data_IF_032638413341
#
_entry.id   IF_032638413341
#
_cell.length_a   1.000
_cell.length_b   1.000
_cell.length_c   1.000
_cell.angle_alpha   90.00
_cell.angle_beta   90.00
_cell.angle_gamma   90.00
#
_symmetry.space_group_name_H-M   'P 1'
#
loop_
_entity.id
_entity.type
_entity.pdbx_description
1 polymer ?
#
# COMPACT_ATOMS: atom_id res chain seq x y z
N UNK A 1 2.22 20.02 21.28
CA UNK A 1 0.94 18.64 20.73
C UNK A 1 0.95 18.22 19.51
N UNK A 2 1.30 19.43 18.04
CA UNK A 2 1.29 19.27 16.50
C UNK A 2 2.24 18.34 16.83
N UNK A 3 3.95 18.83 17.15
CA UNK A 3 4.97 17.88 16.49
C UNK A 3 4.90 16.45 17.17
N UNK A 4 4.53 16.73 18.33
CA UNK A 4 3.96 15.21 19.01
C UNK A 4 3.33 14.32 17.96
N UNK A 5 2.18 14.49 17.64
CA UNK A 5 1.32 14.02 16.31
C UNK A 5 1.47 13.60 15.26
N UNK A 6 2.37 14.72 14.51
CA UNK A 6 3.37 14.66 13.32
C UNK A 6 4.96 13.16 12.96
N UNK A 7 4.94 13.17 14.83
CA UNK A 7 6.43 12.39 15.31
C UNK A 7 5.19 11.01 15.19
N UNK A 8 4.19 10.73 15.70
CA UNK A 8 3.24 9.81 15.80
C UNK A 8 3.00 9.11 14.44
N UNK A 9 2.44 10.05 13.74
CA UNK A 9 2.31 9.53 12.37
C UNK A 9 3.34 9.47 11.45
N UNK A 10 4.26 9.72 11.38
CA UNK A 10 5.21 9.43 11.05
C UNK A 10 5.77 8.16 11.40
N UNK A 11 6.14 7.87 12.49
CA UNK A 11 6.56 6.11 13.23
C UNK A 11 5.16 5.04 12.36
N UNK A 12 3.77 5.71 12.07
CA UNK A 12 3.19 4.50 11.87
C UNK A 12 2.98 4.86 10.30
N UNK A 13 3.30 5.86 9.94
CA UNK A 13 3.92 5.49 8.11
C UNK A 13 4.89 4.63 8.19
N UNK A 14 6.38 4.36 8.91
CA UNK A 14 7.06 3.67 8.78
C UNK A 14 6.40 2.00 9.34
N UNK A 15 5.78 2.37 9.84
CA UNK A 15 5.49 0.74 10.39
C UNK A 15 4.79 -0.08 9.41
N UNK A 16 3.90 0.72 8.57
CA UNK A 16 3.60 0.28 7.16
C UNK A 16 3.99 0.53 5.93
N UNK A 17 5.16 1.30 5.92
CA UNK A 17 6.07 0.78 5.28
C UNK A 17 6.68 -0.69 4.96
N UNK A 18 7.17 -0.84 6.60
CA UNK A 18 7.93 -2.00 7.27
C UNK A 18 6.68 -3.44 6.83
N UNK A 19 5.57 -3.28 6.87
CA UNK A 19 4.71 -4.47 6.54
C UNK A 19 4.52 -4.71 5.09
N UNK A 20 4.43 -3.29 3.92
CA UNK A 20 4.32 -4.14 2.56
C UNK A 20 6.12 -4.42 2.39
N UNK A 21 7.14 -3.96 2.91
CA UNK A 21 8.57 -4.10 2.58
C UNK A 21 7.95 -5.81 2.72
N UNK A 22 7.87 -6.62 4.18
CA UNK A 22 7.48 -7.91 4.43
C UNK A 22 6.85 -8.70 3.45
N UNK A 23 6.05 -8.38 3.13
CA UNK A 23 4.93 -8.88 2.01
C UNK A 23 5.88 -9.31 0.47
N UNK A 24 6.65 -8.00 0.11
CA UNK A 24 7.65 -7.27 -0.81
C UNK A 24 8.64 -8.83 -1.15
N UNK A 25 9.00 -8.90 0.40
CA UNK A 25 10.55 -9.81 0.67
C UNK A 25 9.86 -11.49 0.16
N UNK A 26 8.33 -11.58 0.52
CA UNK A 26 7.82 -12.93 0.18
C UNK A 26 7.85 -13.61 -1.25
N UNK A 27 8.24 -12.49 -2.14
CA UNK A 27 8.22 -12.37 -3.69
C UNK A 27 8.96 -13.09 -4.74
N UNK A 28 8.85 -14.42 -4.96
CA UNK A 28 10.26 -14.67 -5.60
C UNK A 28 11.22 -13.98 -6.54
N UNK A 29 12.74 -13.96 -6.26
CA UNK A 29 13.55 -13.08 -7.13
C UNK A 29 14.05 -13.79 -8.54
N UNK A 30 12.84 -15.00 -9.01
CA UNK A 30 12.76 -15.77 -9.93
C UNK A 30 11.86 -15.74 -10.96
N UNK A 31 11.76 -16.27 -12.28
CA UNK A 31 10.44 -16.73 -12.86
C UNK A 31 10.37 -15.51 -14.08
N UNK A 32 9.44 -14.97 -14.88
CA UNK A 32 9.38 -14.09 -15.90
C UNK A 32 9.08 -12.49 -15.24
N UNK A 33 9.72 -11.95 -16.15
CA UNK A 33 9.52 -10.08 -15.48
C UNK A 33 8.47 -9.80 -15.26
N UNK A 34 7.38 -10.10 -15.77
CA UNK A 34 5.41 -10.00 -16.14
C UNK A 34 5.18 -10.42 -14.47
N UNK A 35 5.51 -11.31 -14.66
CA UNK A 35 4.99 -12.38 -13.10
C UNK A 35 5.32 -11.85 -12.37
N UNK A 36 6.68 -11.54 -12.24
CA UNK A 36 6.93 -10.87 -11.15
C UNK A 36 6.56 -9.62 -10.54
N UNK A 37 6.54 -8.54 -11.75
CA UNK A 37 6.21 -7.50 -11.69
C UNK A 37 4.52 -7.05 -11.02
N UNK A 38 4.05 -8.11 -11.32
CA UNK A 38 2.68 -8.60 -10.96
C UNK A 38 2.36 -8.90 -9.37
N UNK A 39 3.16 -9.85 -9.09
CA UNK A 39 3.40 -10.49 -7.58
C UNK A 39 3.80 -9.13 -6.95
N UNK A 40 4.55 -8.70 -7.03
CA UNK A 40 4.89 -7.11 -6.39
C UNK A 40 4.44 -6.41 -6.51
N UNK A 41 3.06 -5.87 -7.26
CA UNK A 41 2.30 -5.33 -7.14
C UNK A 41 1.37 -5.38 -5.99
N UNK A 42 1.31 -6.85 -5.95
CA UNK A 42 -0.12 -7.77 -4.98
C UNK A 42 0.58 -8.10 -3.80
N UNK A 43 1.68 -7.82 -3.75
CA UNK A 43 2.27 -8.25 -2.46
C UNK A 43 2.20 -6.93 -1.87
N UNK A 44 2.54 -5.13 -2.51
CA UNK A 44 2.63 -4.24 -1.44
C UNK A 44 1.33 -3.67 -1.05
N UNK A 45 0.08 -4.26 -2.31
CA UNK A 45 -1.18 -4.15 -1.76
C UNK A 45 -1.66 -5.15 -0.38
N UNK A 46 -1.37 -6.32 -0.25
CA UNK A 46 -1.46 -6.61 0.54
C UNK A 46 -0.98 -6.76 1.90
N UNK A 47 0.27 -6.38 1.92
CA UNK A 47 1.14 -5.64 2.84
C UNK A 47 0.40 -4.72 3.81
N UNK A 48 -0.05 -3.40 3.06
CA UNK A 48 -1.19 -2.45 3.26
C UNK A 48 -2.36 -2.94 3.90
N UNK A 49 -3.37 -3.59 3.64
CA UNK A 49 -4.42 -4.28 3.34
C UNK A 49 -4.04 -5.01 5.14
N UNK A 50 -2.90 -5.90 4.76
CA UNK A 50 -3.05 -6.38 6.32
C UNK A 50 -2.48 -6.00 7.26
N UNK A 51 -1.71 -4.87 7.52
CA UNK A 51 -1.33 -3.87 8.67
C UNK A 51 -2.70 -2.94 8.85
N UNK A 52 -3.77 -2.87 7.62
CA UNK A 52 -4.75 -1.83 8.13
C UNK A 52 -5.80 -2.43 9.07
N UNK A 53 -5.86 -3.86 8.95
CA UNK A 53 -6.31 -4.80 9.69
C UNK A 53 -6.11 -5.34 10.53
N UNK A 54 -4.56 -6.02 10.92
CA UNK A 54 -3.50 -5.91 12.22
C UNK A 54 -3.54 -4.88 13.26
N UNK A 55 -3.21 -4.00 12.70
CA UNK A 55 -3.37 -2.56 13.40
C UNK A 55 -4.03 -1.79 13.29
N UNK A 56 -4.90 -1.17 13.55
CA UNK A 56 -6.30 -0.21 12.86
C UNK A 56 -5.89 0.45 13.94
N UNK A 57 -5.81 0.78 14.96
CA UNK A 57 -5.54 1.98 15.59
C UNK A 57 -3.95 2.97 15.19
N UNK A 58 -2.94 2.15 14.28
CA UNK A 58 -1.65 2.36 13.90
C UNK A 58 -2.44 2.72 12.76
N UNK A 59 -2.53 2.25 11.77
CA UNK A 59 -3.42 2.96 10.59
C UNK A 59 -4.11 4.06 10.61
N UNK A 60 -4.70 4.37 11.77
CA UNK A 60 -5.73 5.74 12.14
C UNK A 60 -4.57 6.74 12.18
N UNK A 61 -3.76 6.35 12.84
CA UNK A 61 -2.66 7.25 13.48
C UNK A 61 -1.76 8.28 11.76
N UNK A 62 -1.54 6.86 11.06
CA UNK A 62 -0.67 7.16 9.87
C UNK A 62 -1.20 8.29 8.54
N UNK A 63 -2.86 8.00 9.17
CA UNK A 63 -3.29 9.05 8.38
C UNK A 63 -4.61 10.39 9.04
N UNK A 64 -4.08 10.45 10.35
CA UNK A 64 -4.73 11.37 11.10
C UNK A 64 -4.29 12.39 11.16
N UNK A 65 -2.97 13.16 10.82
CA UNK A 65 -2.36 14.41 10.53
C UNK A 65 -2.02 14.38 8.79
N UNK A 66 -2.24 13.74 8.13
CA UNK A 66 -1.98 14.37 6.47
C UNK A 66 -2.62 15.69 6.02
N UNK A 67 -1.90 16.90 6.60
CA UNK A 67 -2.59 18.25 5.95
C UNK A 67 -1.36 18.10 3.86
N UNK A 68 -0.25 17.78 3.53
CA UNK A 68 -0.07 17.43 2.23
C UNK A 68 0.89 16.36 2.05
N UNK A 69 0.59 16.08 0.45
CA UNK A 69 1.51 14.84 -0.02
C UNK A 69 2.61 15.14 -0.26
N UNK A 70 3.18 16.56 0.22
CA UNK A 70 4.60 17.19 -0.09
C UNK A 70 5.22 16.52 1.15
N UNK A 71 4.79 15.87 1.89
CA UNK A 71 5.44 15.01 3.17
C UNK A 71 5.16 13.50 3.12
N UNK A 72 4.70 13.30 1.89
CA UNK A 72 4.69 11.65 2.19
C UNK A 72 5.94 10.83 1.70
N UNK A 73 6.74 12.36 0.88
CA UNK A 73 8.04 10.92 1.01
C UNK A 73 9.34 11.71 2.00
N UNK A 74 8.63 12.07 3.36
CA UNK A 74 9.44 12.34 4.73
C UNK A 74 10.37 10.95 4.75
N UNK A 75 11.25 11.02 5.18
CA UNK A 75 12.76 10.17 5.59
C UNK A 75 11.90 9.60 6.91
N UNK A 76 11.19 9.95 7.56
CA UNK A 76 10.59 9.70 9.19
C UNK A 76 9.69 8.60 8.83
N UNK A 77 8.74 8.26 7.75
CA UNK A 77 8.29 8.26 6.89
C UNK A 77 8.30 6.55 6.61
N UNK A 78 9.95 6.41 6.23
CA UNK A 78 10.10 5.35 5.21
C UNK A 78 10.50 4.06 6.02
N UNK A 79 10.20 2.61 5.39
CA UNK A 79 10.18 1.61 5.95
C UNK A 79 12.01 1.45 6.31
N UNK A 80 12.29 -0.13 6.16
CA UNK A 80 13.93 0.03 6.51
C UNK A 80 14.47 -0.10 5.15
N UNK A 81 13.90 -0.39 4.07
CA UNK A 81 14.48 -0.07 2.73
C UNK A 81 14.24 1.34 2.30
N UNK A 82 14.14 2.40 3.32
CA UNK A 82 14.00 3.63 2.79
C UNK A 82 13.39 4.76 2.11
N UNK A 83 11.86 3.91 1.83
CA UNK A 83 11.21 4.27 1.01
C UNK A 83 10.13 4.31 1.79
N UNK A 84 9.25 5.43 1.86
CA UNK A 84 7.86 5.50 2.53
C UNK A 84 6.82 4.71 1.42
N UNK A 85 5.80 4.19 2.09
CA UNK A 85 4.56 3.45 1.71
C UNK A 85 4.13 3.98 0.24
N UNK A 86 4.35 5.01 -0.03
CA UNK A 86 3.83 5.81 -1.44
C UNK A 86 4.75 5.51 -2.44
N UNK A 87 6.26 5.50 -1.90
CA UNK A 87 7.37 5.50 -2.60
C UNK A 87 7.26 4.13 -3.39
N UNK A 88 6.83 3.27 -2.11
CA UNK A 88 6.91 1.59 -2.39
C UNK A 88 6.14 1.16 -3.64
N UNK A 89 4.67 1.84 -3.46
CA UNK A 89 3.97 1.45 -4.59
C UNK A 89 4.04 2.16 -5.77
N UNK A 90 4.51 3.53 -6.06
CA UNK A 90 5.58 4.22 -6.64
C UNK A 90 6.25 3.37 -7.71
N UNK A 91 7.13 2.80 -6.95
CA UNK A 91 8.21 1.84 -7.27
C UNK A 91 7.82 0.46 -7.96
N UNK A 92 6.66 -0.22 -7.35
CA UNK A 92 6.30 -0.91 -7.58
C UNK A 92 5.55 -1.12 -9.20
N UNK A 93 4.79 -0.08 -9.80
CA UNK A 93 3.94 0.43 -10.62
C UNK A 93 4.95 0.50 -11.46
N UNK A 94 5.98 1.13 -11.43
CA UNK A 94 7.56 1.53 -12.07
C UNK A 94 8.04 0.26 -12.62
N UNK A 95 8.10 -0.58 -11.71
CA UNK A 95 8.01 -2.43 -11.94
C UNK A 95 7.38 -2.91 -13.20
N UNK A 96 6.40 -2.51 -13.22
CA UNK A 96 5.06 -3.04 -14.20
C UNK A 96 5.23 -2.54 -15.64
N UNK A 97 5.75 -0.93 -15.61
CA UNK A 97 6.37 -0.53 -16.69
C UNK A 97 7.66 -1.15 -17.19
N UNK A 98 8.48 -1.21 -16.52
CA UNK A 98 9.72 -1.61 -17.06
C UNK A 98 9.93 -3.11 -17.73
N UNK A 99 8.40 -4.08 -16.73
CA UNK A 99 8.35 -5.59 -17.60
C UNK A 99 7.02 -5.81 -18.91
N UNK A 100 6.90 -4.54 -18.73
CA UNK A 100 5.85 -4.15 -19.95
C UNK A 100 4.31 -4.67 -19.62
N UNK A 101 4.16 -4.55 -18.47
CA UNK A 101 2.74 -4.60 -17.94
C UNK A 101 1.99 -3.75 -17.85
N UNK A 102 2.48 -2.73 -17.74
CA UNK A 102 1.74 -1.28 -17.74
C UNK A 102 2.14 -0.31 -18.86
N UNK A 103 1.39 0.18 -19.79
CA UNK A 103 1.49 1.18 -20.88
C UNK A 103 2.68 2.20 -20.06
N UNK A 104 3.46 3.29 -20.68
CA UNK A 104 4.03 4.02 -19.58
C UNK A 104 3.22 4.93 -20.13
N UNK A 105 1.96 5.37 -21.06
CA UNK A 105 0.84 6.28 -21.29
C UNK A 105 0.18 5.74 -20.14
N UNK A 106 0.11 4.78 -19.31
CA UNK A 106 -1.01 5.14 -18.65
C UNK A 106 -0.24 5.25 -17.10
N UNK A 107 0.63 4.73 -17.23
CA UNK A 107 1.29 5.08 -15.40
C UNK A 107 1.69 6.63 -14.70
N UNK A 108 1.17 7.28 -15.66
CA UNK A 108 1.08 9.35 -14.35
C UNK A 108 0.05 9.00 -14.16
N UNK A 109 -0.20 9.39 -12.65
CA UNK A 109 -1.28 9.02 -11.75
C UNK A 109 -1.80 7.42 -11.68
N UNK A 110 -1.23 6.59 -12.04
CA UNK A 110 -1.64 5.20 -11.36
C UNK A 110 -1.47 4.95 -9.88
N UNK A 111 -0.82 5.62 -9.07
CA UNK A 111 -0.64 5.11 -7.66
C UNK A 111 -1.60 6.01 -6.90
N UNK A 112 -2.13 7.11 -7.83
CA UNK A 112 -3.27 8.17 -6.62
C UNK A 112 -4.81 6.73 -6.77
N UNK A 113 -4.59 6.11 -8.42
CA UNK A 113 -5.58 5.34 -8.45
C UNK A 113 -5.76 3.90 -7.53
N UNK A 114 -4.58 3.22 -7.86
CA UNK A 114 -4.40 2.74 -6.76
C UNK A 114 -4.36 2.67 -5.25
N UNK A 115 -4.17 3.64 -4.59
CA UNK A 115 -4.04 3.90 -3.41
C UNK A 115 -5.01 4.08 -2.77
N UNK A 116 -6.33 5.34 -3.64
CA UNK A 116 -7.45 5.43 -3.36
C UNK A 116 -8.19 4.13 -3.30
N UNK A 117 -8.16 2.95 -3.96
CA UNK A 117 -8.71 1.85 -4.11
C UNK A 117 -8.11 0.84 -2.63
N UNK A 118 -7.24 0.71 -2.27
CA UNK A 118 -6.44 0.07 -1.22
C UNK A 118 -6.66 0.75 -0.54
N UNK A 119 -6.82 2.23 0.11
CA UNK A 119 -7.18 3.26 1.25
C UNK A 119 -8.84 3.00 1.64
N UNK A 120 -9.64 3.24 0.29
CA UNK A 120 -10.62 3.14 0.66
C UNK A 120 -11.46 1.36 1.49
N UNK A 121 -10.93 0.56 0.52
CA UNK A 121 -11.32 -0.78 1.01
C UNK A 121 -10.91 -1.09 2.33
N UNK A 122 -9.47 -0.49 2.54
CA UNK A 122 -9.11 -0.61 4.15
C UNK A 122 -9.67 0.27 5.30
N UNK A 123 -10.48 1.41 5.19
CA UNK A 123 -11.51 2.06 5.60
C UNK A 123 -12.64 1.68 6.23
N UNK A 124 -13.01 1.04 4.45
CA UNK A 124 -14.22 0.09 5.12
C UNK A 124 -14.28 -0.73 5.88
N UNK A 125 -13.24 -1.72 5.79
CA UNK A 125 -12.99 -2.48 6.79
C UNK A 125 -12.89 -2.03 8.58
N UNK A 126 -11.92 -1.17 8.42
CA UNK A 126 -11.89 -0.82 10.06
C UNK A 126 -12.37 0.09 10.49
N UNK A 127 -13.49 0.77 10.15
CA UNK A 127 -14.22 1.90 10.40
C UNK A 127 -15.54 1.96 9.60
N UNK A 128 -15.98 1.39 8.53
CA UNK A 128 -16.98 1.30 7.58
C UNK A 128 -18.00 0.29 7.92
N UNK A 129 -18.84 0.05 6.99
CA UNK A 129 -20.23 -1.06 7.25
C UNK A 129 -19.87 -2.46 7.05
N UNK A 130 -18.24 -2.85 5.99
CA UNK A 130 -17.70 -3.96 6.14
C UNK A 130 -17.01 -4.44 7.53
N UNK A 131 -16.86 -3.71 8.59
CA UNK A 131 -16.25 -4.04 9.90
C UNK A 131 -16.60 -5.40 10.55
N UNK A 132 -17.94 -5.84 9.72
CA UNK A 132 -18.66 -6.98 10.49
C UNK A 132 -18.24 -8.33 9.45
N UNK A 133 -17.48 -7.78 8.57
CA UNK A 133 -16.76 -9.17 7.89
C UNK A 133 -16.03 -10.01 8.66
N UNK A 134 -16.33 -11.44 8.74
CA UNK A 134 -15.00 -12.62 9.03
C UNK A 134 -13.73 -12.18 8.27
N UNK A 135 -12.76 -12.54 9.28
CA UNK A 135 -11.68 -12.72 8.49
C UNK A 135 -10.98 -13.29 7.19
N UNK A 136 -12.16 -14.47 6.88
CA UNK A 136 -11.73 -14.85 5.56
C UNK A 136 -12.62 -13.95 4.28
N UNK A 137 -13.63 -13.95 4.80
CA UNK A 137 -14.76 -12.75 3.51
C UNK A 137 -13.73 -11.21 3.64
N UNK A 138 -13.14 -10.69 4.53
CA UNK A 138 -12.07 -9.99 4.34
C UNK A 138 -10.57 -10.16 3.35
N UNK A 139 -10.32 -11.00 3.94
CA UNK A 139 -9.26 -11.40 2.74
C UNK A 139 -10.03 -11.49 1.93
N UNK A 140 -10.84 -12.26 1.36
CA UNK A 140 -11.12 -12.55 0.02
C UNK A 140 -11.60 -11.12 -1.09
N UNK A 141 -12.00 -10.29 -0.30
CA UNK A 141 -12.71 -8.94 -0.89
C UNK A 141 -10.92 -7.94 -1.24
N UNK A 142 -10.41 -8.11 -0.13
CA UNK A 142 -8.90 -8.08 -0.29
C UNK A 142 -8.06 -8.30 -1.74
N UNK A 143 -7.99 -9.37 -1.53
CA UNK A 143 -8.06 -9.95 -3.24
C UNK A 143 -8.48 -10.15 -4.57
N UNK A 144 -9.70 -9.78 -4.38
CA UNK A 144 -10.19 -9.23 -5.67
C UNK A 144 -9.95 -8.11 -5.84
N UNK A 145 -9.88 -7.06 -4.90
CA UNK A 145 -9.87 -5.47 -4.75
C UNK A 145 -8.49 -5.80 -5.61
N UNK A 146 -7.49 -6.16 -5.36
CA UNK A 146 -6.06 -6.10 -6.35
C UNK A 146 -5.82 -6.81 -6.99
N UNK A 147 -6.79 -7.95 -7.68
CA UNK A 147 -6.90 -8.46 -9.10
C UNK A 147 -7.85 -7.22 -9.79
N UNK A 148 -8.58 -6.17 -9.23
CA UNK A 148 -9.12 -5.44 -9.88
C UNK A 148 -8.30 -4.44 -10.23
N UNK A 149 -7.91 -3.95 -9.14
CA UNK A 149 -7.27 -2.89 -9.65
C UNK A 149 -5.48 -3.22 -10.36
N UNK A 150 -4.95 -4.19 -10.58
CA UNK A 150 -3.78 -4.73 -11.28
C UNK A 150 -4.58 -4.74 -12.85
N UNK A 151 -5.85 -5.42 -13.14
CA UNK A 151 -6.67 -5.34 -14.47
C UNK A 151 -7.15 -3.79 -14.78
N UNK A 152 -7.23 -2.94 -13.87
CA UNK A 152 -7.86 -1.46 -14.22
C UNK A 152 -6.45 -0.62 -14.99
N UNK A 153 -5.10 -0.61 -14.49
CA UNK A 153 -3.84 -0.28 -14.44
C UNK A 153 -3.31 -1.11 -15.55
#
# INVERSE_FOLDING_TARGET
RRALLGAVCSAAQAALAVAMEGELAKVPNRGDPATRARARLRAVGTGYLRFAWAEPGLFRAAFSASEDLRDAASPARAGEGGLTPFQILAAALDGLVEAGVLPRERRPGAEFLAWSAAHGLAMLLIDGPLRGLDPVQARDVGRRLLDMVEQGL
#
